data_IF_356559310921
#
_entry.id   IF_356559310921
#
_cell.length_a   1.000
_cell.length_b   1.000
_cell.length_c   1.000
_cell.angle_alpha   90.00
_cell.angle_beta   90.00
_cell.angle_gamma   90.00
#
_symmetry.space_group_name_H-M   'P 1'
#
loop_
_entity.id
_entity.type
_entity.pdbx_description
1 polymer ?
#
# COMPACT_ATOMS: atom_id res chain seq x y z
N UNK A 1 -4.36 -5.51 28.53
CA UNK A 1 -4.26 -4.77 28.39
C UNK A 1 -3.11 -4.77 27.27
N UNK A 2 -3.06 -4.44 25.90
CA UNK A 2 -2.23 -5.15 24.73
C UNK A 2 -0.90 -3.70 24.55
N UNK A 3 0.15 -3.98 24.98
CA UNK A 3 1.41 -2.83 25.04
C UNK A 3 1.52 -2.09 23.34
N UNK A 4 0.86 -0.92 23.23
CA UNK A 4 0.36 -0.63 21.10
C UNK A 4 2.35 -0.60 20.87
N UNK A 5 2.60 -1.61 20.49
CA UNK A 5 3.56 -1.24 19.21
C UNK A 5 3.98 0.04 19.24
N UNK A 6 5.39 0.63 19.23
CA UNK A 6 5.40 1.63 18.92
C UNK A 6 5.57 1.74 17.65
N UNK A 7 4.96 2.42 16.60
CA UNK A 7 5.37 2.85 15.15
C UNK A 7 6.63 3.46 15.03
N UNK A 8 7.11 2.80 13.78
CA UNK A 8 8.34 3.45 13.55
C UNK A 8 8.22 4.76 12.53
N UNK A 9 6.79 5.06 12.38
CA UNK A 9 6.22 6.12 11.54
C UNK A 9 4.80 6.46 12.06
N UNK A 10 4.46 7.85 11.83
CA UNK A 10 2.93 8.61 12.90
C UNK A 10 2.53 7.63 11.07
N UNK A 11 2.78 8.41 9.95
CA UNK A 11 1.69 7.79 8.82
C UNK A 11 2.71 6.61 7.65
N UNK A 12 2.09 5.33 7.53
CA UNK A 12 2.89 4.82 6.65
C UNK A 12 3.10 4.83 5.32
N UNK A 13 1.81 5.54 4.81
CA UNK A 13 1.93 6.35 3.14
C UNK A 13 2.89 7.68 3.08
N UNK A 14 2.60 8.50 4.13
CA UNK A 14 4.23 9.45 3.45
C UNK A 14 5.59 8.98 3.80
N UNK A 15 5.34 8.10 4.84
CA UNK A 15 7.12 7.26 5.07
C UNK A 15 7.33 6.17 3.88
N UNK A 16 6.39 5.61 2.91
CA UNK A 16 6.39 5.07 1.50
C UNK A 16 6.72 5.88 0.78
N UNK A 17 6.11 7.36 0.51
CA UNK A 17 6.95 8.28 -0.33
C UNK A 17 7.67 9.06 -0.30
N UNK A 18 8.05 9.40 1.17
CA UNK A 18 9.51 9.48 1.37
C UNK A 18 10.81 8.83 0.87
N UNK A 19 10.29 7.22 0.94
CA UNK A 19 11.08 6.07 0.77
C UNK A 19 11.18 6.07 -0.58
N UNK A 20 10.12 6.31 -1.57
CA UNK A 20 10.32 6.42 -2.69
C UNK A 20 10.53 7.74 -4.02
N UNK A 21 10.69 8.49 -2.81
CA UNK A 21 10.98 10.51 -3.92
C UNK A 21 11.99 9.93 -4.84
N UNK A 22 12.75 8.95 -5.13
CA UNK A 22 14.24 9.21 -5.96
C UNK A 22 13.55 8.31 -7.12
N UNK A 23 12.45 7.62 -7.01
CA UNK A 23 12.13 6.57 -8.54
C UNK A 23 11.75 7.64 -9.24
N UNK A 24 12.08 6.93 -10.90
CA UNK A 24 11.66 7.99 -11.64
C UNK A 24 9.80 7.92 -12.26
N UNK A 25 9.28 7.05 -11.73
CA UNK A 25 7.99 6.65 -11.78
C UNK A 25 7.19 8.21 -10.60
N UNK A 26 6.09 7.96 -11.51
CA UNK A 26 5.16 9.52 -11.14
C UNK A 26 4.73 9.00 -9.30
N UNK A 27 4.29 10.51 -8.57
CA UNK A 27 4.27 10.26 -7.08
C UNK A 27 2.84 9.72 -6.92
N UNK A 28 2.02 9.87 -8.38
CA UNK A 28 0.34 8.98 -7.67
C UNK A 28 0.35 7.32 -7.94
N UNK A 29 2.06 6.97 -9.16
CA UNK A 29 1.56 6.00 -9.32
C UNK A 29 2.39 5.12 -7.98
N UNK A 30 3.30 5.70 -6.87
CA UNK A 30 3.47 5.26 -5.60
C UNK A 30 2.84 5.76 -4.47
N UNK A 31 2.12 6.43 -4.44
CA UNK A 31 0.41 6.40 -3.48
C UNK A 31 -0.18 5.41 -3.58
N UNK A 32 -0.46 5.19 -4.70
CA UNK A 32 -1.51 3.51 -5.51
C UNK A 32 -1.26 3.05 -4.68
N UNK A 33 0.30 2.35 -5.61
CA UNK A 33 1.11 1.01 -5.14
C UNK A 33 1.26 1.31 -3.20
N UNK A 34 1.29 1.84 -2.51
CA UNK A 34 1.41 2.51 -1.03
C UNK A 34 -0.15 1.70 -0.39
N UNK A 35 -1.00 2.26 -1.20
CA UNK A 35 -2.25 1.47 -0.75
C UNK A 35 -2.88 0.07 -0.86
N UNK A 36 -2.23 -0.12 -1.87
CA UNK A 36 -2.34 -1.39 -2.51
C UNK A 36 -1.24 -2.17 -1.22
N UNK A 37 -0.16 -2.41 -1.17
CA UNK A 37 0.46 -2.63 -0.07
C UNK A 37 0.05 -2.72 1.16
N UNK A 38 -0.63 -1.91 1.96
CA UNK A 38 -1.53 -1.57 3.51
C UNK A 38 -2.71 -2.50 2.86
N UNK A 39 -3.39 -2.79 2.15
CA UNK A 39 -4.26 -3.50 1.71
C UNK A 39 -4.04 -4.89 1.51
N UNK A 40 -2.93 -5.14 0.81
CA UNK A 40 -2.38 -6.93 0.94
C UNK A 40 -2.16 -6.93 2.41
N UNK A 41 -1.59 -6.41 2.93
CA UNK A 41 -1.28 -6.51 4.81
C UNK A 41 -2.27 -6.70 5.29
N UNK A 42 -3.52 -5.86 4.91
CA UNK A 42 -4.38 -6.37 6.47
C UNK A 42 -5.32 -7.30 5.95
N UNK A 43 -5.09 -8.36 5.37
CA UNK A 43 -5.65 -9.76 4.63
C UNK A 43 -6.98 -9.54 5.21
N UNK A 44 -7.96 -8.89 5.09
CA UNK A 44 -9.24 -8.44 6.02
C UNK A 44 -9.52 -8.74 7.54
N UNK A 45 -8.25 -8.38 8.06
CA UNK A 45 -8.48 -8.15 9.40
C UNK A 45 -9.18 -6.75 9.70
N UNK A 46 -9.35 -5.98 8.74
CA UNK A 46 -10.37 -4.56 8.88
C UNK A 46 -11.32 -4.81 8.36
N UNK A 47 -12.72 -4.35 8.74
CA UNK A 47 -13.92 -4.30 8.47
C UNK A 47 -14.49 -3.15 8.39
N UNK A 48 -16.01 -2.51 8.41
CA UNK A 48 -16.47 -1.56 8.83
C UNK A 48 -17.68 -2.54 8.90
N UNK A 49 -18.35 -2.57 10.21
CA UNK A 49 -19.33 -3.00 10.92
C UNK A 49 -20.67 -2.27 9.90
N UNK A 50 -21.20 -3.06 9.21
CA UNK A 50 -22.79 -2.44 8.70
C UNK A 50 -23.62 -3.31 9.01
N UNK A 51 -24.18 -3.19 10.32
CA UNK A 51 -25.05 -4.08 10.90
C UNK A 51 -25.73 -5.63 10.72
N UNK A 52 -25.82 -5.78 9.37
CA UNK A 52 -26.04 -7.18 8.54
C UNK A 52 -25.22 -7.67 8.19
N UNK A 53 -23.56 -7.22 7.67
CA UNK A 53 -22.94 -7.56 6.86
C UNK A 53 -21.29 -6.98 7.47
N UNK A 54 -20.58 -7.12 7.26
CA UNK A 54 -18.69 -6.83 7.38
C UNK A 54 -18.53 -6.67 6.10
N UNK A 55 -17.80 -5.17 5.58
CA UNK A 55 -17.26 -4.97 4.62
C UNK A 55 -16.03 -4.74 4.90
N UNK A 56 -14.90 -6.06 4.04
CA UNK A 56 -13.90 -5.64 3.88
C UNK A 56 -13.32 -5.08 2.95
N UNK A 57 -12.20 -4.28 2.77
CA UNK A 57 -11.62 -3.35 1.90
C UNK A 57 -11.15 -4.76 1.08
N UNK A 58 -12.23 -4.50 -0.48
CA UNK A 58 -11.48 -5.37 -1.54
C UNK A 58 -10.80 -3.96 -2.43
N UNK A 59 -9.35 -4.01 -2.45
CA UNK A 59 -9.02 -2.97 -3.91
C UNK A 59 -8.24 -3.35 -4.87
N UNK A 60 -9.27 -2.91 -6.16
CA UNK A 60 -8.58 -3.68 -7.52
C UNK A 60 -7.92 -2.26 -8.14
N UNK A 61 -7.00 -2.09 -7.58
CA UNK A 61 -6.30 -0.67 -8.25
C UNK A 61 -5.21 -1.14 -9.33
N UNK A 62 -5.04 -0.53 -10.55
CA UNK A 62 -5.14 -0.79 -12.25
C UNK A 62 -4.17 0.62 -12.35
N UNK A 63 -2.49 0.60 -12.75
CA UNK A 63 -1.77 1.73 -13.15
C UNK A 63 -2.26 2.04 -14.38
N UNK A 64 -2.52 2.62 -14.71
CA UNK A 64 -2.73 3.15 -16.68
C UNK A 64 -1.79 4.50 -17.05
N UNK A 65 -0.90 4.52 -18.08
CA UNK A 65 -0.70 5.27 -18.36
C UNK A 65 0.68 4.68 -19.72
N UNK A 66 1.24 5.62 -20.67
CA UNK A 66 2.11 5.08 -21.68
C UNK A 66 3.63 4.55 -21.12
N UNK A 67 3.96 3.39 -22.00
CA UNK A 67 4.63 2.31 -21.94
C UNK A 67 6.26 3.24 -22.30
N UNK A 68 7.24 2.64 -21.29
CA UNK A 68 8.51 3.24 -20.94
C UNK A 68 8.74 4.29 -20.20
N UNK A 69 7.49 5.43 -19.86
CA UNK A 69 7.66 7.01 -19.56
C UNK A 69 6.93 6.56 -17.92
N UNK A 70 5.91 5.63 -17.79
CA UNK A 70 5.52 5.71 -16.43
C UNK A 70 5.68 4.82 -15.46
N UNK A 71 7.18 3.87 -15.81
CA UNK A 71 8.07 2.66 -14.96
C UNK A 71 7.03 2.20 -14.00
N UNK A 72 5.61 1.51 -14.61
CA UNK A 72 4.75 1.24 -14.24
C UNK A 72 5.25 0.02 -12.87
N UNK A 73 5.55 -0.88 -13.78
CA UNK A 73 6.45 -2.09 -13.21
C UNK A 73 7.26 -2.27 -12.11
N UNK A 74 8.21 -1.31 -12.44
CA UNK A 74 8.82 -0.36 -10.97
C UNK A 74 8.21 -0.01 -9.96
N UNK A 75 7.33 0.61 -9.96
CA UNK A 75 6.05 1.27 -8.86
C UNK A 75 6.31 0.32 -7.80
N UNK A 76 5.25 -0.40 -9.03
CA UNK A 76 4.64 -2.00 -8.53
C UNK A 76 5.74 -2.80 -7.62
N UNK A 77 6.72 -3.51 -8.22
CA UNK A 77 7.55 -3.75 -7.78
C UNK A 77 8.31 -3.13 -6.23
N UNK A 78 8.31 -2.07 -6.09
CA UNK A 78 8.23 -1.60 -4.39
C UNK A 78 7.85 -1.83 -3.16
N UNK A 79 6.14 -1.55 -3.97
CA UNK A 79 5.45 -1.93 -2.76
C UNK A 79 5.21 -3.35 -2.61
N UNK A 80 5.18 -4.33 -3.62
CA UNK A 80 4.96 -5.89 -3.53
C UNK A 80 6.47 -6.06 -3.13
N UNK A 81 7.70 -6.16 -3.06
CA UNK A 81 8.56 -6.16 -2.51
C UNK A 81 8.68 -6.12 -0.73
N UNK A 82 7.81 -4.92 -0.48
CA UNK A 82 7.70 -5.00 1.21
C UNK A 82 6.76 -5.75 1.75
N UNK A 83 5.40 -5.53 0.57
CA UNK A 83 4.44 -6.85 1.32
C UNK A 83 4.79 -7.82 1.20
N UNK A 84 5.88 -8.96 -0.13
CA UNK A 84 6.10 -10.05 0.59
C UNK A 84 7.12 -10.16 1.74
N UNK A 85 7.64 -9.15 2.18
CA UNK A 85 8.64 -9.58 3.68
C UNK A 85 7.49 -9.41 5.14
N UNK A 86 6.34 -9.05 4.87
CA UNK A 86 4.84 -9.22 6.07
C UNK A 86 4.51 -10.91 5.88
N UNK A 87 4.78 -11.67 7.19
CA UNK A 87 4.49 -12.84 7.63
C UNK A 87 2.82 -13.00 7.32
N UNK A 88 3.10 -14.26 7.09
CA UNK A 88 1.41 -14.56 6.55
C UNK A 88 0.61 -15.08 7.72
#
# INVERSE_FOLDING_TARGET
MSAMAKRNYDNWLSGYAEYTKHSESPDLFHFWTGVFTIAGALRRQVWIDQRYFQWTPNFYIVLVGPAGIAAKSTSLRLGTSLLRRVEG
#
